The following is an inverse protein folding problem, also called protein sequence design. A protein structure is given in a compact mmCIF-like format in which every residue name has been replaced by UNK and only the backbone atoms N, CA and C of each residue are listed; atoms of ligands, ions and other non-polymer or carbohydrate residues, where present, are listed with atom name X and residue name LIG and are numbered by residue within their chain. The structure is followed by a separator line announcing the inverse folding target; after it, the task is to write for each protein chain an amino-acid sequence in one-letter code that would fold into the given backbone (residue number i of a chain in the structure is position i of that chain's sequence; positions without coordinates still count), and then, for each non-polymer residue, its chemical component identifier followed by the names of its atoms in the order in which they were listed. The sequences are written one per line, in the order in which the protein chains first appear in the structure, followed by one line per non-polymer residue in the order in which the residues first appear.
data_IF_567483391056
#
_entry.id   IF_567483391056
#
_cell.length_a   1.000
_cell.length_b   1.000
_cell.length_c   1.000
_cell.angle_alpha   90.00
_cell.angle_beta   90.00
_cell.angle_gamma   90.00
#
_symmetry.space_group_name_H-M   'P 1'
#
loop_
_entity.id
_entity.type
_entity.pdbx_description
1 polymer ?
#
# COMPACT_ATOMS: atom_id res chain seq x y z
N UNK A 1 -14.35 -0.55 -0.96
CA UNK A 1 -14.27 -1.80 -1.28
C UNK A 1 -15.53 -2.25 -1.23
N UNK A 2 -15.45 -3.26 -1.88
CA UNK A 2 -16.90 -4.19 -1.41
C UNK A 2 -17.41 -5.35 -0.57
N UNK A 3 -18.40 -5.81 0.03
CA UNK A 3 -18.39 -6.56 1.48
C UNK A 3 -17.92 -7.89 1.04
N UNK A 4 -17.90 -8.59 0.10
CA UNK A 4 -16.81 -9.51 -0.55
C UNK A 4 -15.32 -9.77 -0.14
N UNK A 5 -14.67 -8.49 0.30
CA UNK A 5 -13.40 -8.48 0.26
C UNK A 5 -13.08 -9.01 1.69
N UNK A 6 -14.07 -9.19 2.47
CA UNK A 6 -13.78 -10.03 3.85
C UNK A 6 -13.90 -11.51 3.87
N UNK A 7 -14.53 -11.95 2.77
CA UNK A 7 -14.62 -13.31 2.52
C UNK A 7 -13.44 -14.07 2.08
N UNK A 8 -12.29 -13.23 1.50
CA UNK A 8 -10.94 -13.59 1.13
C UNK A 8 -10.06 -13.20 2.04
N UNK A 9 -10.12 -12.23 3.12
CA UNK A 9 -9.05 -12.11 4.10
C UNK A 9 -9.36 -12.96 5.33
N UNK A 10 -10.61 -13.41 5.33
CA UNK A 10 -10.61 -14.19 6.71
C UNK A 10 -9.76 -15.85 6.90
N UNK A 11 -10.06 -16.27 5.31
CA UNK A 11 -9.31 -17.63 5.36
C UNK A 11 -7.93 -17.15 5.30
N UNK A 12 -7.49 -16.29 4.82
CA UNK A 12 -6.00 -16.08 4.80
C UNK A 12 -5.46 -15.46 6.18
N UNK A 13 -6.46 -14.85 7.02
CA UNK A 13 -6.05 -14.65 8.29
C UNK A 13 -6.08 -15.76 9.13
N UNK A 14 -7.12 -16.52 8.89
CA UNK A 14 -6.73 -18.28 9.67
C UNK A 14 -5.65 -18.63 9.30
N UNK A 15 -4.89 -19.25 7.90
CA UNK A 15 -3.83 -19.36 7.01
C UNK A 15 -2.76 -18.81 8.26
N UNK A 16 -2.57 -17.50 8.22
CA UNK A 16 -1.47 -16.80 8.87
C UNK A 16 -1.16 -17.17 10.33
N UNK A 17 -2.40 -16.70 10.98
CA UNK A 17 -2.28 -17.41 12.53
C UNK A 17 -1.85 -18.82 12.48
N UNK A 18 -2.51 -19.84 12.00
CA UNK A 18 -2.07 -21.20 11.97
C UNK A 18 -0.62 -21.56 11.37
N UNK A 19 -0.12 -20.46 10.78
CA UNK A 19 1.66 -20.75 10.19
C UNK A 19 2.28 -20.05 11.22
N UNK A 20 1.79 -19.05 11.56
CA UNK A 20 2.48 -18.35 12.82
C UNK A 20 2.44 -19.27 13.82
N UNK A 21 1.46 -19.91 14.89
CA UNK A 21 1.55 -21.25 15.46
C UNK A 21 2.00 -22.10 15.21
N UNK A 22 2.32 -22.57 14.07
CA UNK A 22 3.06 -23.97 13.34
C UNK A 22 4.58 -23.34 13.42
N UNK A 23 4.51 -22.11 13.42
CA UNK A 23 6.24 -21.55 13.31
C UNK A 23 6.90 -21.48 14.62
N UNK A 24 5.66 -21.36 15.58
CA UNK A 24 6.15 -21.16 17.24
C UNK A 24 6.21 -22.37 17.84
N UNK A 25 5.69 -23.17 17.70
CA UNK A 25 5.10 -24.84 18.05
C UNK A 25 6.89 -25.42 17.26
N UNK A 26 7.16 -25.29 16.16
CA UNK A 26 8.48 -25.66 15.81
C UNK A 26 9.98 -25.12 16.56
N UNK A 27 10.19 -23.44 16.88
CA UNK A 27 10.96 -23.03 17.54
C UNK A 27 11.08 -23.89 19.03
N UNK A 28 9.93 -24.12 19.85
CA UNK A 28 9.83 -24.63 20.47
C UNK A 28 9.85 -25.95 21.05
N UNK A 29 9.52 -26.71 20.04
CA UNK A 29 9.89 -28.27 19.36
C UNK A 29 11.48 -28.31 19.53
N UNK A 30 12.02 -27.81 18.57
CA UNK A 30 13.64 -27.50 17.98
C UNK A 30 14.33 -27.29 19.82
N UNK A 31 14.26 -25.82 20.37
CA UNK A 31 14.72 -25.90 21.44
C UNK A 31 14.80 -26.70 22.41
N UNK A 32 13.26 -27.28 22.57
CA UNK A 32 13.57 -28.77 23.82
C UNK A 32 14.23 -29.90 23.50
N UNK A 33 14.27 -30.65 22.00
CA UNK A 33 14.56 -31.83 21.69
C UNK A 33 15.92 -31.16 21.06
N UNK A 34 16.94 -30.03 20.81
CA UNK A 34 17.96 -29.92 20.41
C UNK A 34 17.90 -30.35 18.96
N UNK A 35 17.06 -30.53 18.17
CA UNK A 35 16.65 -31.07 17.15
C UNK A 35 16.27 -30.45 16.19
N UNK A 36 16.80 -30.17 14.74
CA UNK A 36 16.53 -29.15 13.91
C UNK A 36 15.22 -30.02 13.56
N UNK A 37 13.98 -29.00 12.88
CA UNK A 37 13.37 -29.42 12.15
C UNK A 37 13.33 -30.34 10.99
N UNK A 38 12.47 -31.34 10.50
CA UNK A 38 12.69 -32.56 9.42
C UNK A 38 12.47 -31.27 8.41
N UNK A 39 13.15 -32.13 7.06
CA UNK A 39 13.14 -30.78 5.99
C UNK A 39 11.99 -30.80 5.50
N UNK A 40 11.01 -31.74 5.26
CA UNK A 40 9.52 -31.32 4.80
C UNK A 40 9.35 -30.28 5.81
N UNK A 41 9.65 -29.87 6.94
CA UNK A 41 8.47 -29.12 7.55
C UNK A 41 9.24 -27.43 6.99
N UNK A 42 10.04 -27.40 7.35
CA UNK A 42 11.48 -26.44 6.60
C UNK A 42 10.75 -25.82 5.35
N UNK A 43 10.46 -27.20 4.16
CA UNK A 43 9.95 -26.69 3.07
C UNK A 43 8.30 -26.44 2.88
N UNK A 44 7.54 -26.71 3.73
CA UNK A 44 6.50 -26.18 4.36
C UNK A 44 6.58 -24.61 4.40
N UNK A 45 7.81 -24.48 5.73
CA UNK A 45 7.65 -22.68 6.17
C UNK A 45 8.50 -22.28 4.99
N UNK A 46 9.12 -22.76 4.14
CA UNK A 46 9.54 -21.41 2.86
C UNK A 46 8.49 -21.46 1.82
N UNK A 47 7.52 -22.59 1.83
CA UNK A 47 6.69 -22.05 0.31
C UNK A 47 5.66 -21.45 1.48
N UNK A 48 5.06 -21.73 2.56
CA UNK A 48 3.96 -20.34 3.04
C UNK A 48 4.63 -19.35 2.83
N UNK A 49 5.89 -19.20 3.63
CA UNK A 49 6.87 -17.50 3.84
C UNK A 49 6.78 -17.24 2.30
N UNK A 50 7.51 -17.53 0.91
CA UNK A 50 7.51 -17.00 0.06
C UNK A 50 5.93 -16.82 -0.77
N UNK A 51 5.09 -17.38 -0.28
CA UNK A 51 3.87 -17.16 -1.09
C UNK A 51 3.04 -15.89 -0.53
N UNK A 52 3.44 -16.12 0.42
CA UNK A 52 2.95 -14.82 1.65
C UNK A 52 3.84 -13.59 1.12
N UNK A 53 4.92 -14.08 1.14
CA UNK A 53 5.68 -12.27 0.67
C UNK A 53 5.72 -12.31 -0.73
N UNK A 54 5.37 -13.20 -1.47
CA UNK A 54 5.23 -12.97 -3.24
C UNK A 54 3.67 -12.46 -3.68
N UNK A 55 2.84 -12.91 -2.94
CA UNK A 55 1.24 -12.11 -2.80
C UNK A 55 1.53 -10.46 -2.01
N UNK A 56 1.84 -10.67 -0.60
CA UNK A 56 2.25 -9.11 -0.51
C UNK A 56 2.80 -8.43 -1.53
N UNK A 57 4.17 -8.83 -1.77
CA UNK A 57 5.02 -7.66 -3.12
C UNK A 57 3.87 -7.72 -4.07
N UNK A 58 3.01 -8.20 -4.81
CA UNK A 58 2.43 -8.50 -6.59
C UNK A 58 1.22 -7.52 -5.76
N UNK A 59 0.57 -7.53 -4.20
CA UNK A 59 -0.36 -6.50 -4.40
C UNK A 59 0.08 -5.26 -3.95
N UNK A 60 1.54 -4.97 -3.92
CA UNK A 60 2.04 -3.87 -3.42
C UNK A 60 2.95 -3.12 -4.88
N UNK A 61 2.70 -3.78 -6.21
CA UNK A 61 2.88 -3.82 -7.47
C UNK A 61 4.43 -3.92 -7.54
N UNK A 62 4.97 -4.95 -7.07
CA UNK A 62 6.39 -5.35 -7.22
C UNK A 62 6.63 -5.78 -8.89
N UNK A 63 5.65 -6.10 -9.53
CA UNK A 63 5.67 -6.56 -10.96
C UNK A 63 5.16 -5.18 -11.68
N UNK A 64 4.93 -4.48 -11.41
CA UNK A 64 4.09 -2.88 -12.13
C UNK A 64 5.41 -2.00 -12.02
N UNK A 65 5.52 -1.48 -13.19
CA UNK A 65 6.54 -0.14 -13.74
C UNK A 65 6.33 1.62 -12.82
N UNK A 66 6.96 1.67 -11.95
CA UNK A 66 7.04 2.65 -10.91
C UNK A 66 7.10 3.77 -12.32
N UNK A 67 6.21 4.99 -12.38
CA UNK A 67 6.30 6.13 -13.40
C UNK A 67 6.73 7.51 -12.22
N UNK A 68 6.09 7.04 -11.05
CA UNK A 68 6.24 8.45 -10.26
C UNK A 68 5.56 7.95 -8.78
N UNK A 69 7.02 8.43 -7.56
CA UNK A 69 6.58 8.30 -6.59
C UNK A 69 6.61 9.53 -5.52
N UNK A 70 5.57 9.81 -4.69
CA UNK A 70 5.63 11.23 -3.76
C UNK A 70 4.71 10.51 -2.50
N UNK A 71 5.18 11.75 -1.72
CA UNK A 71 5.06 11.25 -0.60
C UNK A 71 4.27 12.89 0.40
N UNK A 72 3.37 12.93 1.09
CA UNK A 72 2.85 13.54 1.89
C UNK A 72 3.30 13.43 3.16
N UNK A 73 4.12 14.40 4.21
CA UNK A 73 4.45 14.18 5.22
C UNK A 73 3.80 15.46 6.20
N UNK A 74 3.37 14.76 7.43
CA UNK A 74 2.76 15.35 8.28
C UNK A 74 3.44 15.05 9.30
N UNK A 75 3.24 15.76 10.50
CA UNK A 75 4.33 15.17 12.01
C UNK A 75 3.99 14.08 12.46
N UNK A 76 2.91 13.77 12.23
CA UNK A 76 2.34 12.15 12.99
C UNK A 76 1.81 10.88 11.74
N UNK A 77 2.01 11.51 10.46
CA UNK A 77 1.46 10.35 9.51
C UNK A 77 2.18 10.81 8.07
N UNK A 78 2.03 9.80 7.62
CA UNK A 78 2.86 9.54 6.14
C UNK A 78 2.14 9.62 4.97
N UNK A 79 1.70 9.56 3.97
CA UNK A 79 0.40 9.28 3.19
C UNK A 79 1.94 9.55 1.81
N UNK A 80 1.98 8.36 1.38
CA UNK A 80 2.68 7.54 -0.13
C UNK A 80 1.95 7.48 -1.21
N UNK A 81 2.25 8.01 -2.15
CA UNK A 81 1.63 8.37 -3.42
C UNK A 81 2.38 7.35 -4.50
N UNK A 82 1.76 6.45 -4.97
CA UNK A 82 2.32 5.50 -6.37
C UNK A 82 1.60 5.38 -7.60
N UNK A 83 2.78 6.11 -8.47
CA UNK A 83 1.93 5.86 -10.20
C UNK A 83 2.69 4.89 -10.97
N UNK A 84 1.70 3.85 -11.61
CA UNK A 84 2.27 3.12 -12.12
C UNK A 84 2.10 2.83 -13.56
N UNK A 85 2.89 2.57 -14.82
CA UNK A 85 2.98 2.88 -16.10
C UNK A 85 1.61 2.56 -16.81
N UNK A 86 0.99 1.22 -16.34
CA UNK A 86 -0.11 0.69 -16.58
C UNK A 86 -1.24 1.51 -16.20
N UNK A 87 -1.06 2.46 -15.73
CA UNK A 87 -2.63 3.59 -15.41
C UNK A 87 -2.97 2.68 -13.70
N UNK A 88 -2.63 2.14 -13.13
CA UNK A 88 -2.67 1.99 -12.05
C UNK A 88 -2.28 2.47 -11.01
N UNK A 89 -2.56 2.97 -9.68
CA UNK A 89 -2.03 4.42 -8.44
C UNK A 89 -2.53 2.71 -7.26
N UNK A 90 -1.14 2.82 -6.35
CA UNK A 90 -1.73 2.77 -4.85
C UNK A 90 -0.94 3.91 -4.32
N UNK A 91 -1.95 4.19 -2.84
CA UNK A 91 -2.01 5.40 -1.81
C UNK A 91 -1.74 4.45 -0.39
N UNK A 92 -0.49 4.98 -0.06
CA UNK A 92 -0.45 4.45 1.14
C UNK A 92 -0.86 5.25 2.45
N UNK A 93 -2.07 5.37 3.53
CA UNK A 93 -1.97 6.29 4.36
C UNK A 93 -1.27 5.38 5.49
N UNK A 94 -0.07 5.96 5.84
CA UNK A 94 0.24 5.39 7.17
C UNK A 94 -0.04 6.17 8.69
N UNK A 95 -0.50 5.68 9.67
CA UNK A 95 -0.53 6.22 10.90
C UNK A 95 0.03 4.89 12.24
N UNK A 96 0.42 5.65 13.03
CA UNK A 96 1.56 5.03 14.49
C UNK A 96 0.58 3.43 14.66
N UNK A 97 -0.89 3.14 14.11
CA UNK A 97 -1.38 2.37 14.35
C UNK A 97 -1.94 1.11 13.54
N UNK A 98 -1.72 1.82 12.06
CA UNK A 98 -2.44 0.89 10.96
C UNK A 98 -1.64 1.44 9.09
N UNK A 99 -2.06 0.76 8.66
CA UNK A 99 -1.79 1.70 6.81
C UNK A 99 -3.30 0.90 6.45
N UNK A 100 -3.76 2.21 6.08
CA UNK A 100 -4.81 2.07 4.77
C UNK A 100 -3.96 1.98 3.43
N UNK A 101 -4.44 1.29 2.45
CA UNK A 101 -3.99 0.79 1.25
C UNK A 101 -5.40 1.16 0.39
N UNK A 102 -5.41 2.73 -0.60
CA UNK A 102 -6.42 2.77 -1.89
C UNK A 102 -5.33 2.26 -2.85
N UNK A 103 -6.23 1.61 -4.15
CA UNK A 103 -5.86 1.38 -5.30
C UNK A 103 -6.83 1.79 -5.77
N UNK A 104 -6.53 1.99 -7.71
CA UNK A 104 -7.58 2.79 -8.52
C UNK A 104 -6.82 2.60 -10.10
N UNK A 105 -7.52 3.29 -10.52
CA UNK A 105 -6.85 3.93 -12.54
C UNK A 105 -7.22 5.46 -11.70
N UNK A 106 -5.94 6.00 -12.76
CA UNK A 106 -5.48 7.48 -13.02
C UNK A 106 -5.30 7.94 -14.91
N UNK A 107 -5.20 9.01 -15.01
CA UNK A 107 -4.81 9.28 -15.94
C UNK A 107 -3.73 10.96 -15.83
N UNK A 108 -3.14 11.23 -16.57
CA UNK A 108 -2.41 12.49 -16.43
C UNK A 108 -2.73 12.91 -17.83
N UNK A 109 -2.89 14.51 -17.83
CA UNK A 109 -3.32 14.67 -18.59
C UNK A 109 -2.60 16.28 -18.68
N UNK A 110 -1.88 16.53 -19.34
CA UNK A 110 -0.74 17.71 -19.46
C UNK A 110 0.09 17.84 -17.86
N UNK A 111 -0.46 18.61 -16.58
CA UNK A 111 -0.25 18.92 -15.34
C UNK A 111 -0.72 18.48 -14.58
N UNK A 112 -2.21 17.53 -15.51
CA UNK A 112 -2.81 17.23 -14.12
C UNK A 112 -3.18 15.72 -14.15
N UNK A 113 -3.11 15.22 -12.70
CA UNK A 113 -3.32 14.02 -12.75
C UNK A 113 -5.00 13.97 -12.11
N UNK A 114 -5.41 12.90 -12.58
CA UNK A 114 -7.03 13.00 -12.53
C UNK A 114 -7.68 11.52 -12.10
N UNK A 115 -7.58 10.85 -10.89
CA UNK A 115 -8.35 10.07 -10.71
C UNK A 115 -9.60 9.34 -10.94
N UNK A 116 -9.76 8.31 -11.07
CA UNK A 116 -10.92 7.54 -12.04
C UNK A 116 -12.05 7.54 -11.14
N UNK A 117 -11.88 7.67 -9.72
CA UNK A 117 -12.54 7.38 -8.54
C UNK A 117 -12.23 7.79 -7.54
N UNK A 118 -12.97 8.30 -6.33
CA UNK A 118 -12.31 9.42 -5.13
C UNK A 118 -11.49 8.64 -4.79
N UNK A 119 -9.76 8.56 -4.87
CA UNK A 119 -8.59 8.63 -4.66
C UNK A 119 -8.53 7.90 -2.85
N UNK A 120 -9.52 8.55 -1.94
CA UNK A 120 -9.89 8.12 -0.26
C UNK A 120 -10.93 7.96 -1.02
N UNK A 121 -11.53 6.56 0.24
CA UNK A 121 -12.95 6.10 0.63
C UNK A 121 -13.25 7.35 1.66
N UNK A 122 -14.58 7.53 1.32
CA UNK A 122 -15.70 8.54 2.56
C UNK A 122 -15.18 9.76 2.75
N UNK A 123 -14.05 10.55 2.47
CA UNK A 123 -13.25 12.11 2.19
C UNK A 123 -13.05 12.62 0.57
N UNK A 124 -12.79 13.75 1.00
CA UNK A 124 -12.62 14.49 0.13
C UNK A 124 -10.71 15.42 -0.05
N UNK A 125 -10.22 14.42 1.44
CA UNK A 125 -8.82 14.98 1.65
C UNK A 125 -7.91 14.81 0.26
N UNK A 126 -8.17 14.12 -0.52
CA UNK A 126 -7.35 14.07 -1.58
C UNK A 126 -8.31 14.34 -2.82
N UNK A 127 -8.69 15.42 -3.37
CA UNK A 127 -9.14 15.42 -5.23
C UNK A 127 -9.00 14.72 -6.18
N UNK A 128 -9.78 14.56 -6.59
CA UNK A 128 -9.68 13.27 -7.72
C UNK A 128 -9.22 13.86 -8.97
N UNK A 129 -8.71 14.77 -8.89
CA UNK A 129 -8.07 15.99 -9.41
C UNK A 129 -6.68 16.72 -8.55
N UNK A 130 -5.77 16.61 -9.20
CA UNK A 130 -4.46 16.97 -8.82
C UNK A 130 -3.78 17.39 -9.42
N UNK A 131 -2.65 18.97 -9.25
CA UNK A 131 -1.63 19.55 -10.10
C UNK A 131 -0.63 19.51 -10.11
N UNK A 132 0.30 18.39 -10.92
CA UNK A 132 1.37 18.31 -11.04
C UNK A 132 2.69 19.95 -11.49
N UNK A 133 3.29 19.93 -10.54
CA UNK A 133 3.93 20.91 -10.63
C UNK A 133 5.71 20.03 -10.57
N UNK A 134 5.95 19.60 -12.45
CA UNK A 134 7.48 18.87 -12.39
C UNK A 134 8.71 20.32 -11.96
N UNK A 135 8.51 21.39 -11.88
CA UNK A 135 9.56 22.40 -11.37
C UNK A 135 9.88 22.42 -10.10
N UNK A 136 8.91 22.47 -9.62
CA UNK A 136 8.55 22.33 -8.00
C UNK A 136 8.67 21.29 -7.51
N UNK A 137 8.51 19.79 -7.69
CA UNK A 137 8.36 18.57 -7.77
C UNK A 137 7.57 18.07 -6.79
N UNK A 138 5.94 18.97 -6.95
CA UNK A 138 4.85 18.33 -5.99
C UNK A 138 3.73 18.45 -6.91
N UNK A 139 3.21 17.51 -6.54
CA UNK A 139 1.55 17.41 -6.25
C UNK A 139 0.88 17.92 -5.45
N UNK A 140 0.20 19.25 -5.85
CA UNK A 140 -1.46 19.61 -5.06
C UNK A 140 -2.20 18.83 -5.34
N UNK A 141 -2.85 18.60 -4.01
CA UNK A 141 -4.14 17.61 -4.45
C UNK A 141 -5.41 18.17 -3.63
N UNK A 142 -5.28 19.23 -2.69
CA UNK A 142 -6.24 19.78 -1.77
C UNK A 142 -6.93 20.82 -2.39
N UNK A 143 -8.10 20.69 -3.12
CA UNK A 143 -8.96 22.35 -2.81
C UNK A 143 -9.37 22.79 -2.02
N UNK A 144 -9.43 24.23 -1.93
CA UNK A 144 -9.94 25.40 -1.01
C UNK A 144 -11.10 25.26 -1.62
N UNK A 145 -12.00 26.47 -0.68
CA UNK A 145 -13.45 26.71 -0.96
C UNK A 145 -13.77 27.51 -2.10
N UNK A 146 -12.56 28.27 -2.77
CA UNK A 146 -13.07 28.70 -4.27
C UNK A 146 -12.20 28.35 -5.31
N UNK A 147 -11.92 26.96 -4.88
CA UNK A 147 -11.85 25.28 -5.95
C UNK A 147 -10.08 25.70 -6.72
N UNK A 148 -9.43 26.42 -5.69
CA UNK A 148 -8.14 26.58 -6.38
C UNK A 148 -7.67 25.74 -5.68
N UNK A 149 -6.19 25.28 -5.78
CA UNK A 149 -5.36 24.35 -5.34
C UNK A 149 -4.98 25.08 -4.01
N UNK A 150 -4.35 24.45 -2.54
CA UNK A 150 -3.97 25.21 -2.03
C UNK A 150 -2.35 24.62 -2.36
N UNK A 151 -1.65 25.49 -2.64
CA UNK A 151 0.16 25.48 -2.57
C UNK A 151 1.02 25.67 -1.83
N UNK A 152 0.21 25.94 -0.54
CA UNK A 152 1.02 25.96 0.62
C UNK A 152 1.71 24.93 1.61
N UNK A 153 0.67 24.18 2.21
CA UNK A 153 0.73 23.03 3.26
C UNK A 153 0.25 21.48 2.27
N UNK A 154 -0.64 21.42 1.08
CA UNK A 154 -1.38 20.33 0.76
C UNK A 154 -0.79 19.87 -0.33
N UNK A 155 0.50 19.46 -0.47
CA UNK A 155 1.09 18.60 -1.70
C UNK A 155 1.56 17.36 -1.05
N UNK A 156 2.38 16.48 -2.58
CA UNK A 156 2.76 14.89 -2.25
C UNK A 156 4.52 15.83 -2.92
N UNK A 157 5.32 15.22 -2.17
CA UNK A 157 6.85 15.68 -2.90
C UNK A 157 6.69 14.84 -3.20
N UNK A 158 7.42 15.15 -4.63
CA UNK A 158 8.33 13.70 -5.72
C UNK A 158 9.60 13.59 -5.79
N UNK A 159 9.62 12.29 -5.28
CA UNK A 159 10.99 11.67 -5.54
C UNK A 159 11.84 12.01 -3.69
N UNK A 160 11.19 12.21 -2.71
CA UNK A 160 11.18 12.54 -0.91
C UNK A 160 12.20 11.23 -0.91
#
# INVERSE_FOLDING_TARGET
MGAYSFLIYLPLTFLSIGSLALFIMLIVIGIKEAKVPDAKLFSILFIAGGMFLGVYDFRNGLFWNKTLEAAFIDERSRINLMLFENGNYIIFANWFFGEERFEGKYEIKEDTLVFKKSPVTDNDFISTESIIDYNAGKIYFKKGKDEKYDTTCYYFQIDF
#
